data_IF_596690690015
#
_entry.id   IF_596690690015
#
_cell.length_a   1.000
_cell.length_b   1.000
_cell.length_c   1.000
_cell.angle_alpha   90.00
_cell.angle_beta   90.00
_cell.angle_gamma   90.00
#
_symmetry.space_group_name_H-M   'P 1'
#
loop_
_entity.id
_entity.type
_entity.pdbx_description
1 polymer ?
2 branched ?
3 branched ?
4 non-polymer ?
5 non-polymer ?
6 non-polymer ?
7 water ?
#
# COMPACT_ATOMS: atom_id res chain seq x y z
N UNK A 1 -23.77 2.93 10.49
CA UNK A 1 -25.18 2.45 10.36
C UNK A 1 -25.12 0.95 10.39
N UNK A 2 -24.97 0.33 9.22
CA UNK A 2 -24.85 -1.12 9.13
C UNK A 2 -23.46 -1.38 8.58
N UNK A 3 -22.97 -2.60 8.79
CA UNK A 3 -21.67 -3.00 8.28
C UNK A 3 -21.74 -2.98 6.75
N UNK A 4 -20.69 -2.48 6.10
CA UNK A 4 -20.66 -2.47 4.65
C UNK A 4 -20.41 -3.89 4.10
N UNK A 5 -21.07 -4.22 3.01
CA UNK A 5 -20.89 -5.53 2.37
C UNK A 5 -20.40 -5.25 0.94
N UNK A 6 -19.39 -6.02 0.53
CA UNK A 6 -18.80 -5.89 -0.79
C UNK A 6 -19.76 -6.49 -1.80
N UNK A 7 -20.82 -5.77 -2.11
CA UNK A 7 -21.81 -6.28 -3.05
C UNK A 7 -21.57 -5.91 -4.49
N UNK A 8 -20.75 -4.90 -4.75
CA UNK A 8 -20.51 -4.50 -6.15
C UNK A 8 -19.23 -5.06 -6.75
N UNK A 9 -19.17 -5.05 -8.08
CA UNK A 9 -17.99 -5.49 -8.81
C UNK A 9 -17.27 -4.20 -9.19
N UNK A 10 -16.07 -4.29 -9.76
CA UNK A 10 -15.32 -3.07 -10.15
C UNK A 10 -15.89 -2.41 -11.40
N UNK A 11 -15.71 -1.11 -11.50
CA UNK A 11 -16.16 -0.38 -12.68
C UNK A 11 -15.11 -0.73 -13.77
N UNK A 12 -15.47 -0.53 -15.03
CA UNK A 12 -14.54 -0.79 -16.12
C UNK A 12 -13.50 0.32 -16.12
N UNK A 13 -12.22 -0.07 -16.09
CA UNK A 13 -11.13 0.88 -16.04
C UNK A 13 -10.62 1.14 -17.45
N UNK A 14 -11.01 2.28 -18.03
CA UNK A 14 -10.56 2.63 -19.38
C UNK A 14 -9.40 3.63 -19.34
N UNK A 15 -9.21 4.24 -18.16
CA UNK A 15 -8.11 5.19 -17.88
C UNK A 15 -8.15 5.57 -16.40
N UNK A 16 -7.26 6.46 -16.01
CA UNK A 16 -7.16 6.93 -14.63
C UNK A 16 -7.24 8.43 -14.59
N UNK A 17 -8.06 8.97 -13.68
CA UNK A 17 -8.16 10.43 -13.56
C UNK A 17 -7.49 10.83 -12.23
N UNK A 18 -7.06 12.09 -12.12
CA UNK A 18 -6.44 12.60 -10.90
C UNK A 18 -7.49 12.66 -9.77
N UNK A 19 -7.12 12.14 -8.61
CA UNK A 19 -8.00 12.09 -7.44
C UNK A 19 -7.51 13.02 -6.32
N UNK A 20 -6.25 12.88 -5.93
CA UNK A 20 -5.71 13.72 -4.88
C UNK A 20 -4.22 13.87 -5.00
N UNK A 21 -3.68 14.98 -4.51
CA UNK A 21 -2.23 15.26 -4.55
C UNK A 21 -2.01 16.32 -3.49
N UNK A 22 -1.08 16.06 -2.56
CA UNK A 22 -0.84 17.03 -1.51
C UNK A 22 0.36 17.96 -1.65
N UNK A 23 1.27 17.71 -2.60
CA UNK A 23 2.45 18.59 -2.78
C UNK A 23 3.12 18.89 -1.44
N UNK A 24 3.16 17.90 -0.55
CA UNK A 24 3.72 18.07 0.80
C UNK A 24 5.15 18.62 0.92
N UNK A 25 6.08 18.09 0.14
CA UNK A 25 7.49 18.51 0.18
C UNK A 25 7.65 19.97 -0.31
N UNK A 26 6.97 20.32 -1.41
CA UNK A 26 7.00 21.71 -1.92
C UNK A 26 6.55 22.65 -0.83
N UNK A 27 5.33 22.43 -0.33
CA UNK A 27 4.74 23.26 0.72
C UNK A 27 5.54 23.28 2.01
N UNK A 28 6.02 22.10 2.42
CA UNK A 28 6.79 21.95 3.65
C UNK A 28 8.13 22.64 3.68
N UNK A 29 8.60 23.10 2.52
CA UNK A 29 9.87 23.83 2.46
C UNK A 29 9.72 25.13 3.31
N UNK A 30 8.50 25.61 3.48
CA UNK A 30 8.24 26.82 4.24
C UNK A 30 6.93 26.77 5.06
N UNK A 31 6.67 25.65 5.72
CA UNK A 31 5.51 25.55 6.57
C UNK A 31 5.71 24.31 7.42
N UNK A 32 4.92 24.16 8.48
CA UNK A 32 5.06 23.07 9.44
C UNK A 32 4.50 21.68 9.06
N UNK A 33 5.17 21.08 8.09
CA UNK A 33 4.80 19.78 7.54
C UNK A 33 5.65 18.66 8.16
N UNK A 34 4.97 17.65 8.67
CA UNK A 34 5.64 16.50 9.27
C UNK A 34 6.35 15.67 8.20
N UNK A 35 7.46 15.07 8.61
CA UNK A 35 8.21 14.20 7.75
C UNK A 35 7.46 12.88 7.85
N UNK A 36 7.19 12.26 6.70
CA UNK A 36 6.49 10.98 6.68
C UNK A 36 7.15 10.02 5.68
N UNK A 37 6.48 8.87 5.54
CA UNK A 37 6.78 7.80 4.57
C UNK A 37 5.71 6.72 4.77
N UNK A 38 5.65 5.76 3.85
CA UNK A 38 4.65 4.68 3.93
C UNK A 38 3.22 5.23 4.01
N UNK A 39 2.83 6.11 3.05
CA UNK A 39 1.48 6.70 3.04
C UNK A 39 0.45 5.79 2.39
N UNK A 40 -0.82 6.15 2.51
CA UNK A 40 -1.91 5.43 1.84
C UNK A 40 -3.14 6.29 1.92
N UNK A 41 -4.27 5.80 1.39
CA UNK A 41 -5.52 6.57 1.45
C UNK A 41 -6.60 5.61 1.95
N UNK A 42 -7.58 6.12 2.69
CA UNK A 42 -8.64 5.29 3.19
C UNK A 42 -9.90 6.12 3.44
N UNK A 43 -11.05 5.54 3.07
CA UNK A 43 -12.32 6.22 3.23
C UNK A 43 -13.21 5.74 4.36
N UNK A 44 -13.92 6.71 4.92
CA UNK A 44 -14.94 6.51 5.92
C UNK A 44 -16.22 6.71 5.06
N UNK A 45 -17.41 6.41 5.62
CA UNK A 45 -18.63 6.65 4.84
C UNK A 45 -18.90 8.10 4.45
N UNK A 46 -18.33 9.06 5.17
CA UNK A 46 -18.58 10.46 4.87
C UNK A 46 -17.34 11.27 4.50
N UNK A 47 -16.18 10.64 4.43
CA UNK A 47 -14.97 11.39 4.11
C UNK A 47 -13.86 10.43 3.69
N UNK A 48 -12.97 10.87 2.80
CA UNK A 48 -11.79 10.08 2.42
C UNK A 48 -10.59 10.90 2.87
N UNK A 49 -9.59 10.22 3.43
CA UNK A 49 -8.40 10.88 3.98
C UNK A 49 -7.05 10.24 3.61
N UNK A 50 -5.99 11.05 3.73
CA UNK A 50 -4.62 10.63 3.49
C UNK A 50 -4.11 10.12 4.84
N UNK A 51 -3.27 9.10 4.77
CA UNK A 51 -2.68 8.43 5.94
C UNK A 51 -1.19 8.23 5.68
N UNK A 52 -0.41 8.16 6.76
CA UNK A 52 1.03 7.89 6.67
C UNK A 52 1.68 7.72 8.03
N UNK A 53 2.92 7.29 8.02
CA UNK A 53 3.70 7.11 9.23
C UNK A 53 4.59 8.33 9.42
N UNK A 54 4.21 9.16 10.37
CA UNK A 54 4.96 10.34 10.70
C UNK A 54 6.30 9.93 11.30
N UNK A 55 7.27 10.84 11.22
CA UNK A 55 8.60 10.61 11.80
C UNK A 55 8.77 11.46 13.08
N UNK A 56 7.70 12.14 13.50
CA UNK A 56 7.72 12.94 14.72
C UNK A 56 8.65 14.15 14.64
N UNK A 57 8.63 14.84 13.50
CA UNK A 57 9.45 16.03 13.30
C UNK A 57 9.00 16.66 11.99
N UNK A 58 9.22 17.98 11.83
CA UNK A 58 8.89 18.66 10.58
C UNK A 58 10.08 18.46 9.61
N UNK A 59 9.87 18.73 8.32
CA UNK A 59 10.91 18.54 7.32
C UNK A 59 12.05 19.56 7.52
N UNK A 60 11.67 20.81 7.79
CA UNK A 60 12.65 21.87 8.04
C UNK A 60 13.30 21.77 9.43
N UNK A 61 12.67 21.06 10.35
CA UNK A 61 13.20 20.94 11.68
C UNK A 61 14.52 20.20 11.69
N UNK A 62 15.33 20.47 12.69
CA UNK A 62 16.63 19.81 12.82
C UNK A 62 16.52 18.29 13.08
N UNK A 63 15.40 17.83 13.66
CA UNK A 63 15.22 16.41 13.92
C UNK A 63 14.91 15.61 12.65
N UNK A 64 14.84 16.30 11.50
CA UNK A 64 14.58 15.63 10.22
C UNK A 64 15.82 14.83 9.84
N UNK A 65 16.95 15.17 10.46
CA UNK A 65 18.18 14.49 10.20
C UNK A 65 18.10 13.06 10.69
N UNK A 66 18.22 12.10 9.77
CA UNK A 66 18.17 10.70 10.16
C UNK A 66 16.86 9.99 9.88
N UNK A 67 15.88 10.71 9.36
CA UNK A 67 14.57 10.13 9.03
C UNK A 67 14.57 9.06 7.92
N UNK A 68 15.76 8.68 7.43
CA UNK A 68 15.81 7.58 6.46
C UNK A 68 15.46 6.28 7.23
N UNK A 69 15.74 6.25 8.54
CA UNK A 69 15.45 5.07 9.36
C UNK A 69 13.97 4.75 9.44
N UNK A 70 13.67 3.46 9.42
CA UNK A 70 12.31 2.97 9.43
C UNK A 70 11.52 2.90 10.72
N UNK A 71 12.21 2.54 11.79
CA UNK A 71 11.52 2.28 13.02
C UNK A 71 12.11 3.00 14.20
N UNK A 72 11.34 3.85 14.84
CA UNK A 72 11.82 4.57 16.01
C UNK A 72 10.61 4.78 16.87
N UNK A 73 10.85 5.26 18.08
CA UNK A 73 9.76 5.49 19.02
C UNK A 73 9.01 6.79 18.68
N UNK A 74 9.47 7.53 17.68
CA UNK A 74 8.86 8.82 17.33
C UNK A 74 7.88 8.77 16.18
N UNK A 75 7.62 7.57 15.67
CA UNK A 75 6.70 7.40 14.56
C UNK A 75 5.30 7.12 15.05
N UNK A 76 4.31 7.44 14.21
CA UNK A 76 2.89 7.21 14.54
C UNK A 76 2.08 7.23 13.26
N UNK A 77 0.95 6.52 13.24
CA UNK A 77 0.08 6.55 12.07
C UNK A 77 -0.75 7.83 12.22
N UNK A 78 -0.73 8.67 11.20
CA UNK A 78 -1.52 9.90 11.24
C UNK A 78 -2.42 9.97 10.00
N UNK A 79 -3.54 10.68 10.11
CA UNK A 79 -4.42 10.87 8.95
C UNK A 79 -4.71 12.36 8.87
N UNK A 80 -5.05 12.84 7.68
CA UNK A 80 -5.32 14.26 7.50
C UNK A 80 -6.20 14.44 6.25
N UNK A 81 -6.82 15.63 6.08
CA UNK A 81 -7.80 15.80 5.00
C UNK A 81 -7.21 15.55 3.63
N UNK A 82 -8.01 14.93 2.77
CA UNK A 82 -7.62 14.62 1.40
C UNK A 82 -6.95 15.80 0.68
N UNK A 83 -5.77 15.53 0.13
CA UNK A 83 -5.00 16.50 -0.61
C UNK A 83 -4.34 17.65 0.15
N UNK A 84 -4.57 17.73 1.46
CA UNK A 84 -3.86 18.72 2.28
C UNK A 84 -2.50 18.06 2.56
N UNK A 85 -1.49 18.83 3.00
CA UNK A 85 -0.28 18.13 3.45
C UNK A 85 -0.41 17.70 4.93
N UNK A 86 0.41 16.74 5.36
CA UNK A 86 0.39 16.35 6.77
C UNK A 86 1.13 17.38 7.63
N UNK A 87 0.39 18.29 8.23
CA UNK A 87 1.00 19.33 9.04
C UNK A 87 0.89 19.01 10.51
N UNK A 88 1.65 19.72 11.31
CA UNK A 88 1.61 19.53 12.73
C UNK A 88 0.22 19.85 13.28
N UNK A 89 -0.44 20.82 12.66
CA UNK A 89 -1.74 21.30 13.10
C UNK A 89 -3.01 20.59 12.57
N UNK A 90 -2.93 19.85 11.46
CA UNK A 90 -4.15 19.16 10.95
C UNK A 90 -4.01 17.64 10.97
N UNK A 91 -2.90 17.12 11.48
CA UNK A 91 -2.71 15.68 11.49
C UNK A 91 -3.28 15.01 12.73
N UNK A 92 -4.11 13.99 12.52
CA UNK A 92 -4.75 13.26 13.61
C UNK A 92 -3.98 11.97 13.80
N UNK A 93 -3.53 11.71 15.02
CA UNK A 93 -2.79 10.47 15.29
C UNK A 93 -3.80 9.34 15.55
N UNK A 94 -3.70 8.28 14.76
CA UNK A 94 -4.56 7.14 14.89
C UNK A 94 -4.01 6.15 15.96
N UNK A 95 -2.68 6.01 16.02
CA UNK A 95 -1.98 5.14 16.96
C UNK A 95 -0.47 5.32 16.81
N UNK A 96 0.27 4.77 17.76
CA UNK A 96 1.72 4.90 17.80
C UNK A 96 2.45 3.65 17.28
N UNK A 97 3.41 3.85 16.37
CA UNK A 97 4.10 2.72 15.80
C UNK A 97 4.77 2.98 14.46
N UNK A 98 5.45 1.95 13.93
CA UNK A 98 6.19 2.06 12.67
C UNK A 98 5.75 1.16 11.51
N UNK A 99 4.57 0.57 11.65
CA UNK A 99 3.97 -0.29 10.63
C UNK A 99 2.50 -0.24 10.97
N UNK A 100 1.64 -0.09 9.96
CA UNK A 100 0.21 0.04 10.21
C UNK A 100 -0.70 -0.38 9.05
N UNK A 101 -1.99 -0.36 9.35
CA UNK A 101 -3.08 -0.61 8.41
C UNK A 101 -4.31 0.05 9.09
N UNK A 102 -5.38 0.26 8.32
CA UNK A 102 -6.57 0.90 8.85
C UNK A 102 -7.70 0.71 7.84
N UNK A 103 -8.91 0.55 8.33
CA UNK A 103 -10.08 0.42 7.43
C UNK A 103 -11.37 0.65 8.19
N UNK A 104 -12.37 1.19 7.50
CA UNK A 104 -13.68 1.46 8.09
C UNK A 104 -14.58 0.27 7.75
N UNK A 105 -15.38 -0.21 8.70
CA UNK A 105 -16.23 -1.34 8.42
C UNK A 105 -17.65 -0.93 8.07
N UNK A 106 -17.89 0.38 8.05
CA UNK A 106 -19.23 0.85 7.72
C UNK A 106 -19.84 1.52 8.94
N UNK A 107 -19.45 1.05 10.12
CA UNK A 107 -19.95 1.58 11.38
C UNK A 107 -18.89 2.47 12.00
N UNK A 108 -17.66 1.95 12.06
CA UNK A 108 -16.55 2.69 12.60
C UNK A 108 -15.22 2.14 12.04
N UNK A 109 -14.12 2.80 12.37
CA UNK A 109 -12.80 2.45 11.87
C UNK A 109 -11.89 1.65 12.79
N UNK A 110 -11.14 0.73 12.19
CA UNK A 110 -10.17 -0.08 12.91
C UNK A 110 -8.81 0.37 12.39
N UNK A 111 -7.90 0.70 13.31
CA UNK A 111 -6.54 1.11 12.97
C UNK A 111 -5.59 0.21 13.75
N UNK A 112 -4.52 -0.22 13.10
CA UNK A 112 -3.55 -1.13 13.75
C UNK A 112 -2.14 -0.55 13.64
N UNK A 113 -1.45 -0.45 14.77
CA UNK A 113 -0.07 0.04 14.78
C UNK A 113 0.79 -0.94 15.53
N UNK A 114 1.96 -1.20 14.98
CA UNK A 114 2.92 -2.13 15.58
C UNK A 114 4.12 -1.31 16.01
N UNK A 115 4.58 -1.56 17.22
CA UNK A 115 5.75 -0.84 17.71
C UNK A 115 6.63 -1.83 18.47
N UNK A 116 7.82 -1.40 18.83
CA UNK A 116 8.69 -2.27 19.56
C UNK A 116 10.08 -2.35 18.96
N UNK A 117 11.01 -2.94 19.72
CA UNK A 117 12.29 -3.34 19.15
C UNK A 117 12.08 -4.52 18.23
N UNK A 118 13.06 -4.76 17.38
CA UNK A 118 13.03 -5.82 16.38
C UNK A 118 12.64 -7.17 16.90
N UNK A 119 13.18 -7.52 18.06
CA UNK A 119 12.88 -8.83 18.64
C UNK A 119 11.75 -8.84 19.65
N UNK A 120 10.97 -7.77 19.77
CA UNK A 120 9.92 -7.75 20.78
C UNK A 120 8.77 -6.78 20.42
N UNK A 121 8.38 -6.75 19.15
CA UNK A 121 7.32 -5.86 18.71
C UNK A 121 5.94 -6.40 19.07
N UNK A 122 4.94 -5.52 19.01
CA UNK A 122 3.57 -5.90 19.31
C UNK A 122 2.59 -5.02 18.56
N UNK A 123 1.50 -5.61 18.09
CA UNK A 123 0.48 -4.87 17.41
C UNK A 123 -0.64 -4.51 18.40
N UNK A 124 -1.19 -3.31 18.26
CA UNK A 124 -2.37 -2.98 19.05
C UNK A 124 -3.44 -2.47 18.08
N UNK A 125 -4.57 -3.19 18.14
CA UNK A 125 -5.74 -2.98 17.32
C UNK A 125 -6.72 -2.06 18.01
N UNK A 126 -6.94 -0.91 17.38
CA UNK A 126 -7.84 0.15 17.83
C UNK A 126 -9.13 0.04 17.04
N UNK A 127 -10.26 0.27 17.69
CA UNK A 127 -11.56 0.23 17.06
C UNK A 127 -12.38 1.36 17.70
N UNK A 128 -12.97 2.21 16.88
CA UNK A 128 -13.75 3.34 17.38
C UNK A 128 -12.86 4.23 18.24
N UNK A 129 -11.61 4.36 17.80
CA UNK A 129 -10.57 5.18 18.44
C UNK A 129 -10.15 4.80 19.85
N UNK A 130 -10.34 3.53 20.20
CA UNK A 130 -9.97 2.98 21.51
C UNK A 130 -9.17 1.70 21.28
N UNK A 131 -8.17 1.43 22.12
CA UNK A 131 -7.42 0.18 22.00
C UNK A 131 -8.27 -0.98 22.52
N UNK A 132 -8.39 -2.03 21.70
CA UNK A 132 -9.20 -3.19 22.05
C UNK A 132 -8.42 -4.51 22.17
N UNK A 133 -7.55 -4.79 21.20
CA UNK A 133 -6.77 -6.03 21.18
C UNK A 133 -5.27 -5.81 20.96
N UNK A 134 -4.45 -6.68 21.53
CA UNK A 134 -3.01 -6.61 21.38
C UNK A 134 -2.48 -7.98 20.99
N UNK A 135 -1.52 -8.01 20.07
CA UNK A 135 -0.93 -9.27 19.57
C UNK A 135 0.58 -9.16 19.73
N UNK A 136 1.18 -10.10 20.45
CA UNK A 136 2.63 -10.07 20.63
C UNK A 136 3.35 -10.73 19.46
N UNK A 137 4.56 -10.27 19.16
CA UNK A 137 5.37 -10.85 18.08
C UNK A 137 5.40 -12.40 18.24
N UNK A 138 5.27 -13.14 17.13
CA UNK A 138 5.32 -14.60 17.19
C UNK A 138 6.62 -15.19 16.68
N UNK A 139 7.40 -14.42 15.92
CA UNK A 139 8.65 -14.93 15.40
C UNK A 139 9.82 -14.08 15.87
N UNK A 140 9.52 -13.05 16.67
CA UNK A 140 10.56 -12.17 17.22
C UNK A 140 11.48 -11.55 16.20
N UNK A 141 10.91 -11.11 15.09
CA UNK A 141 11.72 -10.52 14.06
C UNK A 141 10.89 -9.54 13.23
N UNK A 142 10.73 -8.33 13.77
CA UNK A 142 10.00 -7.25 13.11
C UNK A 142 8.58 -7.57 12.65
N UNK A 143 7.69 -7.80 13.61
CA UNK A 143 6.27 -8.05 13.34
C UNK A 143 5.86 -6.83 12.48
N UNK A 144 5.19 -7.05 11.35
CA UNK A 144 4.85 -5.95 10.45
C UNK A 144 3.56 -6.21 9.66
N UNK A 145 2.99 -5.18 9.06
CA UNK A 145 1.75 -5.39 8.35
C UNK A 145 1.69 -4.62 7.03
N UNK A 146 0.48 -4.43 6.50
CA UNK A 146 0.25 -3.89 5.16
C UNK A 146 0.85 -2.59 4.65
N UNK A 147 0.74 -1.54 5.45
CA UNK A 147 1.18 -0.19 5.09
C UNK A 147 0.18 0.43 4.12
N UNK A 148 -1.01 -0.15 4.05
CA UNK A 148 -2.11 0.39 3.24
C UNK A 148 -3.43 -0.11 3.84
N UNK A 149 -4.57 0.41 3.38
CA UNK A 149 -5.83 -0.01 3.98
C UNK A 149 -6.23 -1.47 3.89
N UNK A 150 -6.90 -1.94 4.94
CA UNK A 150 -7.44 -3.29 4.94
C UNK A 150 -8.85 -3.12 4.34
N UNK A 151 -9.63 -4.19 4.29
CA UNK A 151 -10.99 -4.13 3.72
C UNK A 151 -11.91 -4.98 4.60
N UNK A 152 -13.15 -4.52 4.77
CA UNK A 152 -14.13 -5.22 5.58
C UNK A 152 -15.34 -5.70 4.78
N UNK A 153 -15.97 -6.76 5.29
CA UNK A 153 -17.20 -7.31 4.71
C UNK A 153 -18.06 -7.82 5.87
N UNK A 154 -19.23 -7.21 6.03
CA UNK A 154 -20.17 -7.57 7.10
C UNK A 154 -19.51 -7.54 8.47
N UNK A 155 -18.65 -6.54 8.68
CA UNK A 155 -17.98 -6.44 9.98
C UNK A 155 -16.67 -7.16 10.08
N UNK A 156 -16.39 -8.09 9.15
CA UNK A 156 -15.13 -8.85 9.19
C UNK A 156 -14.06 -8.17 8.34
N UNK A 157 -12.95 -7.79 8.97
CA UNK A 157 -11.85 -7.08 8.30
C UNK A 157 -10.55 -7.88 8.40
N UNK A 158 -10.20 -8.65 7.34
CA UNK A 158 -8.97 -9.43 7.29
C UNK A 158 -7.73 -8.54 7.20
N UNK A 159 -6.65 -8.94 7.85
CA UNK A 159 -5.40 -8.18 7.80
C UNK A 159 -4.24 -9.17 7.67
N UNK A 160 -3.27 -8.87 6.82
CA UNK A 160 -2.13 -9.76 6.63
C UNK A 160 -0.92 -9.21 7.38
N UNK A 161 -0.30 -10.05 8.21
CA UNK A 161 0.90 -9.68 8.98
C UNK A 161 2.00 -10.65 8.58
N UNK A 162 3.24 -10.24 8.80
CA UNK A 162 4.39 -11.09 8.58
C UNK A 162 5.33 -10.87 9.77
N UNK A 163 5.96 -11.92 10.24
CA UNK A 163 6.93 -11.82 11.32
C UNK A 163 8.01 -12.85 10.96
N UNK A 164 9.28 -12.42 11.07
CA UNK A 164 10.40 -13.27 10.73
C UNK A 164 11.25 -12.62 9.65
N UNK A 165 12.13 -13.42 9.05
CA UNK A 165 13.04 -12.97 8.01
C UNK A 165 12.42 -12.34 6.76
N UNK A 166 13.16 -11.40 6.20
CA UNK A 166 12.79 -10.69 4.97
C UNK A 166 13.54 -11.31 3.79
N UNK A 167 14.45 -12.23 4.10
CA UNK A 167 15.29 -12.85 3.08
C UNK A 167 15.32 -14.36 3.16
N UNK A 168 14.24 -14.92 3.68
CA UNK A 168 14.10 -16.36 3.80
C UNK A 168 12.62 -16.57 4.05
N UNK A 169 12.16 -17.80 4.21
CA UNK A 169 10.77 -18.03 4.65
C UNK A 169 10.49 -17.38 6.02
N UNK A 170 9.29 -16.83 6.16
CA UNK A 170 8.88 -16.16 7.38
C UNK A 170 7.49 -16.66 7.78
N UNK A 171 6.93 -16.13 8.86
CA UNK A 171 5.61 -16.55 9.32
C UNK A 171 4.54 -15.46 9.08
N UNK A 172 3.81 -15.64 7.99
CA UNK A 172 2.76 -14.74 7.60
C UNK A 172 1.44 -15.31 8.12
N UNK A 173 0.60 -14.43 8.67
CA UNK A 173 -0.70 -14.80 9.21
C UNK A 173 -1.81 -13.89 8.68
N UNK A 174 -2.99 -14.45 8.53
CA UNK A 174 -4.14 -13.68 8.08
C UNK A 174 -5.06 -13.65 9.29
N UNK A 175 -5.30 -12.46 9.84
CA UNK A 175 -6.18 -12.28 10.98
C UNK A 175 -7.51 -11.76 10.51
N UNK A 176 -8.58 -12.31 11.04
CA UNK A 176 -9.94 -11.87 10.71
C UNK A 176 -10.45 -11.17 11.97
N UNK A 177 -10.56 -9.84 11.90
CA UNK A 177 -11.04 -9.07 13.04
C UNK A 177 -12.48 -8.62 12.84
N UNK A 178 -13.18 -8.44 13.94
CA UNK A 178 -14.55 -7.92 13.91
C UNK A 178 -14.67 -7.08 15.18
N UNK A 179 -14.90 -5.77 15.00
CA UNK A 179 -15.00 -4.83 16.10
C UNK A 179 -13.71 -4.86 16.91
N UNK A 180 -12.59 -4.98 16.21
CA UNK A 180 -11.27 -5.00 16.86
C UNK A 180 -10.90 -6.28 17.56
N UNK A 181 -11.80 -7.26 17.60
CA UNK A 181 -11.52 -8.52 18.28
C UNK A 181 -11.14 -9.60 17.27
N UNK A 182 -10.29 -10.55 17.69
CA UNK A 182 -9.87 -11.60 16.78
C UNK A 182 -10.92 -12.72 16.68
N UNK A 183 -11.48 -12.94 15.49
CA UNK A 183 -12.42 -14.03 15.33
C UNK A 183 -11.63 -15.29 15.01
N UNK A 184 -10.54 -15.13 14.27
CA UNK A 184 -9.72 -16.25 13.81
C UNK A 184 -8.46 -15.74 13.12
N UNK A 185 -7.45 -16.61 13.03
CA UNK A 185 -6.24 -16.32 12.29
C UNK A 185 -5.78 -17.64 11.66
N UNK A 186 -5.16 -17.57 10.49
CA UNK A 186 -4.63 -18.74 9.82
C UNK A 186 -3.19 -18.42 9.49
N UNK A 187 -2.34 -19.45 9.38
CA UNK A 187 -1.10 -19.30 8.63
C UNK A 187 -1.33 -19.20 7.11
N UNK A 188 -0.41 -18.48 6.46
CA UNK A 188 -0.47 -18.34 5.02
C UNK A 188 -0.40 -19.74 4.40
N UNK A 189 -1.16 -19.94 3.33
CA UNK A 189 -1.13 -21.20 2.59
C UNK A 189 -1.07 -20.83 1.11
N UNK A 190 -1.02 -21.83 0.24
CA UNK A 190 -0.94 -21.58 -1.19
C UNK A 190 0.49 -21.67 -1.68
N UNK A 191 0.76 -21.09 -2.85
CA UNK A 191 2.10 -21.15 -3.42
C UNK A 191 3.00 -19.92 -3.23
N UNK A 192 2.45 -18.84 -2.65
CA UNK A 192 3.26 -17.63 -2.42
C UNK A 192 4.37 -18.08 -1.46
N UNK A 193 5.63 -17.78 -1.78
CA UNK A 193 6.74 -18.20 -0.92
C UNK A 193 7.18 -17.19 0.15
N UNK A 194 6.81 -15.93 -0.03
CA UNK A 194 7.15 -14.87 0.93
C UNK A 194 6.16 -13.74 0.71
N UNK A 195 5.60 -13.23 1.81
CA UNK A 195 4.62 -12.16 1.79
C UNK A 195 5.02 -10.94 2.62
N UNK A 196 4.87 -9.76 2.02
CA UNK A 196 5.20 -8.50 2.68
C UNK A 196 4.30 -7.40 2.15
N UNK A 197 3.91 -6.48 3.03
CA UNK A 197 3.13 -5.32 2.64
C UNK A 197 2.01 -5.48 1.61
N UNK A 198 1.00 -6.28 1.92
CA UNK A 198 -0.12 -6.46 1.02
C UNK A 198 -1.01 -5.25 0.73
N UNK A 199 -1.35 -5.07 -0.55
CA UNK A 199 -2.25 -4.00 -0.98
C UNK A 199 -3.57 -4.68 -1.33
N UNK A 200 -4.66 -4.32 -0.64
CA UNK A 200 -5.93 -5.00 -0.86
C UNK A 200 -7.12 -4.17 -1.30
N UNK A 201 -8.09 -4.85 -1.91
CA UNK A 201 -9.35 -4.22 -2.33
C UNK A 201 -10.40 -5.32 -2.30
N UNK A 202 -11.67 -4.94 -2.22
CA UNK A 202 -12.75 -5.91 -2.18
C UNK A 202 -13.82 -5.67 -3.24
N UNK A 203 -14.38 -6.76 -3.76
CA UNK A 203 -15.46 -6.70 -4.74
C UNK A 203 -16.14 -8.05 -4.74
N UNK A 204 -17.47 -8.01 -4.88
CA UNK A 204 -18.31 -9.21 -4.91
C UNK A 204 -17.92 -10.25 -3.85
N UNK A 205 -17.90 -9.81 -2.60
CA UNK A 205 -17.59 -10.63 -1.42
C UNK A 205 -16.27 -11.37 -1.42
N UNK A 206 -15.29 -10.84 -2.14
CA UNK A 206 -13.95 -11.41 -2.18
C UNK A 206 -12.91 -10.28 -1.99
N UNK A 207 -11.84 -10.54 -1.24
CA UNK A 207 -10.80 -9.56 -1.00
C UNK A 207 -9.50 -10.02 -1.66
N UNK A 208 -8.99 -9.19 -2.58
CA UNK A 208 -7.77 -9.50 -3.31
C UNK A 208 -6.63 -8.63 -2.80
N UNK A 209 -5.51 -9.27 -2.46
CA UNK A 209 -4.32 -8.58 -1.99
C UNK A 209 -3.13 -8.86 -2.88
N UNK A 210 -2.48 -7.81 -3.37
CA UNK A 210 -1.28 -7.95 -4.21
C UNK A 210 -0.19 -7.49 -3.23
N UNK A 211 0.70 -8.42 -2.93
CA UNK A 211 1.75 -8.16 -1.95
C UNK A 211 3.13 -8.14 -2.60
N UNK A 212 4.13 -8.41 -1.78
CA UNK A 212 5.50 -8.34 -2.22
C UNK A 212 6.32 -9.50 -1.63
N UNK A 213 7.03 -10.18 -2.51
CA UNK A 213 7.91 -11.27 -2.12
C UNK A 213 9.29 -10.65 -2.09
N UNK A 214 9.71 -10.27 -0.90
CA UNK A 214 11.00 -9.62 -0.79
C UNK A 214 12.15 -10.55 -1.07
N UNK A 215 11.99 -11.79 -0.65
CA UNK A 215 13.02 -12.82 -0.76
C UNK A 215 13.50 -13.18 -2.17
N UNK A 216 12.58 -13.67 -3.00
CA UNK A 216 12.95 -14.11 -4.34
C UNK A 216 12.20 -13.58 -5.55
N UNK A 217 10.90 -13.28 -5.39
CA UNK A 217 10.09 -12.87 -6.52
C UNK A 217 10.04 -11.46 -7.05
N UNK A 218 10.13 -11.35 -8.37
CA UNK A 218 10.04 -10.07 -9.07
C UNK A 218 8.61 -9.96 -9.64
N UNK A 219 7.92 -11.10 -9.63
CA UNK A 219 6.50 -11.12 -9.96
C UNK A 219 5.88 -10.94 -8.55
N UNK A 220 4.64 -10.45 -8.48
CA UNK A 220 4.01 -10.25 -7.16
C UNK A 220 3.12 -11.39 -6.75
N UNK A 221 3.25 -11.84 -5.48
CA UNK A 221 2.32 -12.76 -4.83
C UNK A 221 0.96 -12.14 -4.61
N UNK A 222 -0.06 -12.99 -4.68
CA UNK A 222 -1.42 -12.53 -4.52
C UNK A 222 -2.12 -13.45 -3.56
N UNK A 223 -2.87 -12.83 -2.64
CA UNK A 223 -3.67 -13.55 -1.66
C UNK A 223 -5.13 -13.17 -1.88
N UNK A 224 -5.98 -14.16 -2.13
CA UNK A 224 -7.41 -13.91 -2.30
C UNK A 224 -8.11 -14.47 -1.05
N UNK A 225 -8.85 -13.58 -0.38
CA UNK A 225 -9.50 -13.92 0.87
C UNK A 225 -11.01 -13.99 0.79
N UNK A 226 -11.58 -15.01 1.43
CA UNK A 226 -13.03 -15.14 1.50
C UNK A 226 -13.34 -14.66 2.93
N UNK A 227 -13.92 -13.46 3.08
CA UNK A 227 -14.16 -12.96 4.44
C UNK A 227 -15.36 -13.64 5.15
N UNK A 228 -16.16 -14.42 4.43
CA UNK A 228 -17.29 -15.10 5.06
C UNK A 228 -16.83 -16.46 5.57
N UNK A 229 -16.17 -17.22 4.71
CA UNK A 229 -15.66 -18.53 5.11
C UNK A 229 -14.39 -18.31 5.95
N UNK A 230 -13.81 -17.13 5.83
CA UNK A 230 -12.59 -16.81 6.56
C UNK A 230 -11.48 -17.80 6.15
N UNK A 231 -11.32 -17.93 4.83
CA UNK A 231 -10.29 -18.79 4.23
C UNK A 231 -9.62 -17.99 3.11
N UNK A 232 -8.49 -18.47 2.60
CA UNK A 232 -7.80 -17.76 1.53
C UNK A 232 -6.97 -18.72 0.71
N UNK A 233 -6.41 -18.20 -0.38
CA UNK A 233 -5.52 -18.95 -1.26
C UNK A 233 -4.41 -17.99 -1.60
N UNK A 234 -3.33 -18.49 -2.17
CA UNK A 234 -2.24 -17.62 -2.59
C UNK A 234 -1.54 -18.18 -3.84
N UNK A 235 -1.01 -17.28 -4.67
CA UNK A 235 -0.27 -17.64 -5.88
C UNK A 235 0.51 -16.41 -6.27
N UNK A 236 1.03 -16.40 -7.50
CA UNK A 236 1.73 -15.23 -8.04
C UNK A 236 1.00 -14.79 -9.29
N UNK A 237 1.18 -13.52 -9.65
CA UNK A 237 0.60 -13.00 -10.88
C UNK A 237 1.38 -13.76 -11.98
N UNK A 238 0.67 -14.49 -12.83
CA UNK A 238 1.28 -15.29 -13.91
C UNK A 238 2.04 -14.47 -14.96
N UNK A 239 1.50 -13.29 -15.28
CA UNK A 239 2.05 -12.45 -16.31
C UNK A 239 3.56 -12.23 -16.28
N UNK A 240 4.18 -12.24 -17.48
CA UNK A 240 5.56 -11.82 -17.72
C UNK A 240 5.83 -10.33 -17.54
N UNK A 241 4.77 -9.52 -17.38
CA UNK A 241 4.95 -8.07 -17.15
C UNK A 241 5.27 -7.99 -15.64
N UNK A 242 6.56 -8.02 -15.30
CA UNK A 242 6.97 -8.03 -13.89
C UNK A 242 6.75 -6.68 -13.19
N UNK A 243 6.21 -6.73 -11.96
CA UNK A 243 5.89 -5.50 -11.27
C UNK A 243 6.58 -5.15 -9.94
N UNK A 244 7.57 -5.93 -9.53
CA UNK A 244 8.29 -5.53 -8.33
C UNK A 244 9.45 -4.61 -8.80
N UNK A 245 10.22 -4.11 -7.83
CA UNK A 245 11.39 -3.26 -8.09
C UNK A 245 12.39 -3.41 -6.93
N UNK A 246 13.69 -3.61 -7.23
CA UNK A 246 14.26 -3.87 -8.56
C UNK A 246 13.74 -5.20 -9.15
N UNK A 247 13.98 -5.40 -10.43
CA UNK A 247 13.48 -6.60 -11.09
C UNK A 247 14.31 -6.80 -12.35
N UNK A 248 14.32 -8.03 -12.90
CA UNK A 248 14.93 -8.27 -14.22
C UNK A 248 14.03 -7.67 -15.29
N UNK A 249 14.47 -7.77 -16.55
CA UNK A 249 13.69 -7.30 -17.68
C UNK A 249 12.56 -8.27 -17.88
N UNK A 250 11.47 -7.81 -18.51
CA UNK A 250 10.31 -8.68 -18.74
C UNK A 250 10.66 -9.84 -19.69
N UNK A 251 10.34 -11.09 -19.30
CA UNK A 251 10.42 -12.27 -20.17
C UNK A 251 9.20 -12.36 -21.08
N UNK A 252 9.05 -13.48 -21.78
CA UNK A 252 7.91 -13.63 -22.65
C UNK A 252 6.90 -14.53 -21.93
N UNK A 253 7.35 -15.21 -20.88
CA UNK A 253 6.45 -16.05 -20.11
C UNK A 253 6.79 -15.91 -18.60
N UNK A 254 5.75 -15.70 -17.78
CA UNK A 254 5.95 -15.54 -16.35
C UNK A 254 5.76 -16.83 -15.57
N UNK A 255 5.65 -16.72 -14.26
CA UNK A 255 5.44 -17.87 -13.37
C UNK A 255 4.19 -17.68 -12.49
N UNK A 256 3.34 -18.70 -12.46
CA UNK A 256 2.08 -18.68 -11.70
C UNK A 256 2.19 -19.11 -10.25
N UNK A 257 3.13 -20.00 -9.94
CA UNK A 257 3.26 -20.52 -8.57
C UNK A 257 4.64 -20.50 -7.95
N UNK A 258 5.56 -19.75 -8.53
CA UNK A 258 6.90 -19.67 -7.99
C UNK A 258 7.32 -18.26 -8.21
N UNK A 259 8.22 -17.75 -7.38
CA UNK A 259 8.79 -16.41 -7.63
C UNK A 259 9.57 -16.40 -8.94
N UNK A 260 9.48 -15.29 -9.67
CA UNK A 260 10.24 -15.22 -10.89
C UNK A 260 11.61 -14.70 -10.46
N UNK A 261 12.70 -15.42 -10.79
CA UNK A 261 14.02 -15.14 -10.21
C UNK A 261 14.77 -14.03 -10.92
N UNK A 262 15.93 -13.67 -10.37
CA UNK A 262 16.74 -12.64 -10.98
C UNK A 262 17.13 -11.55 -10.01
N UNK A 263 16.32 -11.36 -8.97
CA UNK A 263 16.59 -10.35 -7.97
C UNK A 263 16.18 -10.92 -6.62
N UNK A 264 17.10 -10.85 -5.67
CA UNK A 264 16.86 -11.37 -4.32
C UNK A 264 16.87 -10.28 -3.27
N UNK A 265 16.19 -10.58 -2.18
CA UNK A 265 16.14 -9.72 -1.02
C UNK A 265 15.96 -8.24 -1.24
N UNK A 266 14.91 -7.87 -1.96
CA UNK A 266 14.60 -6.49 -2.20
C UNK A 266 13.26 -6.39 -2.92
N UNK A 267 12.70 -5.19 -2.92
CA UNK A 267 11.43 -4.99 -3.56
C UNK A 267 10.80 -3.67 -3.11
N UNK A 268 9.52 -3.50 -3.44
CA UNK A 268 8.80 -2.30 -3.07
C UNK A 268 7.33 -2.69 -2.96
N UNK A 269 6.62 -2.07 -2.02
CA UNK A 269 5.17 -2.34 -1.86
C UNK A 269 4.52 -1.88 -3.16
N UNK A 270 3.59 -2.67 -3.69
CA UNK A 270 2.90 -2.32 -4.92
C UNK A 270 1.48 -2.89 -4.92
N UNK A 271 0.79 -2.88 -6.06
CA UNK A 271 -0.60 -3.36 -6.10
C UNK A 271 -1.05 -3.69 -7.52
N UNK A 272 -2.27 -4.17 -7.64
CA UNK A 272 -2.85 -4.46 -8.93
C UNK A 272 -4.35 -4.65 -8.77
N UNK A 273 -5.08 -4.58 -9.88
CA UNK A 273 -6.52 -4.85 -9.88
C UNK A 273 -6.63 -6.01 -10.86
N UNK A 274 -7.00 -7.16 -10.32
CA UNK A 274 -7.11 -8.40 -11.10
C UNK A 274 -8.58 -8.69 -11.33
N UNK A 275 -9.04 -8.44 -12.54
CA UNK A 275 -10.45 -8.59 -12.85
C UNK A 275 -10.66 -9.03 -14.31
N UNK A 276 -10.15 -10.21 -14.65
CA UNK A 276 -10.30 -10.71 -16.02
C UNK A 276 -9.67 -9.76 -17.02
N UNK A 277 -10.41 -9.41 -18.07
CA UNK A 277 -9.86 -8.47 -19.05
C UNK A 277 -9.69 -7.06 -18.42
N UNK A 278 -10.49 -6.74 -17.41
CA UNK A 278 -10.44 -5.44 -16.71
C UNK A 278 -9.27 -5.48 -15.68
N UNK A 279 -8.10 -5.97 -16.10
CA UNK A 279 -6.94 -6.07 -15.22
C UNK A 279 -5.89 -4.99 -15.49
N UNK A 280 -5.47 -4.29 -14.44
CA UNK A 280 -4.46 -3.23 -14.57
C UNK A 280 -3.36 -3.40 -13.54
N UNK A 281 -2.11 -3.32 -14.00
CA UNK A 281 -0.95 -3.49 -13.11
C UNK A 281 -0.17 -2.18 -12.94
N UNK A 282 0.23 -1.89 -11.71
CA UNK A 282 1.03 -0.71 -11.49
C UNK A 282 2.47 -1.15 -11.32
N UNK A 283 3.42 -0.30 -11.71
CA UNK A 283 4.82 -0.60 -11.51
C UNK A 283 5.72 0.60 -11.78
N UNK A 284 6.92 0.57 -11.19
CA UNK A 284 7.90 1.63 -11.43
C UNK A 284 8.33 1.39 -12.89
N UNK A 285 8.77 2.47 -13.55
CA UNK A 285 9.23 2.36 -14.93
C UNK A 285 10.61 1.73 -14.89
N UNK A 286 11.49 2.26 -14.05
CA UNK A 286 12.85 1.73 -13.89
C UNK A 286 12.83 0.31 -13.35
N UNK A 287 13.70 -0.56 -13.86
CA UNK A 287 13.79 -1.94 -13.36
C UNK A 287 14.85 -1.94 -12.25
N UNK A 288 15.58 -0.85 -12.13
CA UNK A 288 16.65 -0.72 -11.13
C UNK A 288 16.29 0.06 -9.86
N UNK A 289 15.51 1.13 -9.96
CA UNK A 289 15.19 1.90 -8.78
C UNK A 289 13.74 2.38 -8.72
N UNK A 290 13.37 3.03 -7.62
CA UNK A 290 12.01 3.55 -7.38
C UNK A 290 11.93 4.86 -8.15
N UNK A 291 11.78 4.69 -9.44
CA UNK A 291 11.78 5.78 -10.35
C UNK A 291 10.67 5.57 -11.34
N UNK A 292 9.87 6.62 -11.56
CA UNK A 292 8.75 6.55 -12.46
C UNK A 292 7.63 5.64 -11.99
N UNK A 293 6.49 5.72 -12.66
CA UNK A 293 5.36 4.89 -12.32
C UNK A 293 4.39 4.87 -13.48
N UNK A 294 3.92 3.69 -13.83
CA UNK A 294 2.98 3.52 -14.91
C UNK A 294 1.94 2.45 -14.56
N UNK A 295 0.77 2.56 -15.20
CA UNK A 295 -0.32 1.60 -15.05
C UNK A 295 -0.42 0.91 -16.43
N UNK A 296 -0.50 -0.43 -16.45
CA UNK A 296 -0.60 -1.21 -17.68
C UNK A 296 -1.80 -2.15 -17.63
N UNK A 297 -2.62 -2.14 -18.68
CA UNK A 297 -3.77 -3.02 -18.75
C UNK A 297 -3.20 -4.33 -19.32
N UNK A 298 -3.30 -5.38 -18.53
CA UNK A 298 -2.76 -6.66 -18.93
C UNK A 298 -3.87 -7.66 -18.68
N UNK A 299 -4.71 -7.90 -19.70
CA UNK A 299 -5.90 -8.75 -19.55
C UNK A 299 -5.50 -10.13 -19.04
N UNK A 300 -6.17 -10.57 -17.98
CA UNK A 300 -5.94 -11.87 -17.34
C UNK A 300 -4.55 -12.10 -16.78
N UNK A 301 -3.86 -11.03 -16.37
CA UNK A 301 -2.50 -11.11 -15.81
C UNK A 301 -2.34 -12.19 -14.74
N UNK A 302 -3.31 -12.31 -13.84
CA UNK A 302 -3.25 -13.29 -12.76
C UNK A 302 -3.14 -14.74 -13.21
N UNK A 303 -3.87 -15.08 -14.26
CA UNK A 303 -3.91 -16.46 -14.71
C UNK A 303 -3.26 -16.82 -16.03
N UNK A 304 -2.86 -15.82 -16.81
CA UNK A 304 -2.26 -16.03 -18.12
C UNK A 304 -0.75 -15.72 -18.10
N UNK A 305 0.08 -16.77 -18.14
CA UNK A 305 1.53 -16.62 -18.07
C UNK A 305 2.22 -16.04 -19.31
N UNK A 306 1.44 -15.56 -20.26
CA UNK A 306 2.01 -14.94 -21.44
C UNK A 306 1.33 -13.59 -21.71
N UNK A 307 0.45 -13.17 -20.80
CA UNK A 307 -0.25 -11.91 -20.94
C UNK A 307 0.69 -10.71 -21.02
N UNK A 308 0.40 -9.81 -21.96
CA UNK A 308 1.19 -8.61 -22.18
C UNK A 308 0.23 -7.40 -22.29
N UNK A 309 0.76 -6.17 -22.25
CA UNK A 309 -0.10 -4.99 -22.15
C UNK A 309 -0.94 -4.69 -23.39
N UNK A 310 -2.16 -4.21 -23.20
CA UNK A 310 -3.01 -3.84 -24.33
C UNK A 310 -3.30 -2.35 -24.30
N UNK A 311 -2.91 -1.71 -23.21
CA UNK A 311 -3.14 -0.27 -23.02
C UNK A 311 -2.28 0.17 -21.84
N UNK A 312 -2.07 1.47 -21.69
CA UNK A 312 -1.30 1.92 -20.55
C UNK A 312 -1.45 3.39 -20.22
N UNK A 313 -0.98 3.78 -19.05
CA UNK A 313 -1.03 5.20 -18.69
C UNK A 313 0.18 5.48 -17.81
N UNK A 314 0.95 6.49 -18.19
CA UNK A 314 2.12 6.89 -17.38
C UNK A 314 1.60 7.80 -16.26
N UNK A 315 2.08 7.55 -15.04
CA UNK A 315 1.63 8.30 -13.87
C UNK A 315 2.74 9.25 -13.42
N UNK A 316 3.97 8.73 -13.39
CA UNK A 316 5.13 9.52 -13.00
C UNK A 316 6.24 9.22 -13.99
N UNK A 317 6.89 10.27 -14.52
CA UNK A 317 7.98 10.07 -15.49
C UNK A 317 9.17 9.35 -14.86
N UNK A 318 9.89 8.59 -15.66
CA UNK A 318 11.03 7.86 -15.16
C UNK A 318 12.14 8.77 -14.66
N UNK A 319 12.00 10.06 -14.91
CA UNK A 319 12.99 11.02 -14.44
C UNK A 319 12.55 11.62 -13.12
N UNK A 320 11.52 11.01 -12.52
CA UNK A 320 11.03 11.45 -11.22
C UNK A 320 10.97 10.28 -10.25
N UNK A 321 11.17 10.58 -8.98
CA UNK A 321 11.14 9.58 -7.93
C UNK A 321 9.73 9.12 -7.57
N UNK A 322 9.57 7.81 -7.38
CA UNK A 322 8.31 7.24 -6.98
C UNK A 322 8.54 6.55 -5.65
N UNK A 323 7.97 5.37 -5.45
CA UNK A 323 8.13 4.67 -4.18
C UNK A 323 7.00 3.70 -4.02
N UNK A 324 6.48 3.56 -2.80
CA UNK A 324 5.36 2.66 -2.51
C UNK A 324 4.07 3.03 -3.26
N UNK A 325 3.19 2.05 -3.46
CA UNK A 325 1.92 2.30 -4.10
C UNK A 325 0.97 1.26 -3.54
N UNK A 326 -0.32 1.60 -3.47
CA UNK A 326 -1.28 0.68 -2.91
C UNK A 326 -2.67 1.01 -3.37
N UNK A 327 -3.58 0.11 -3.05
CA UNK A 327 -4.97 0.27 -3.45
C UNK A 327 -5.91 0.70 -2.32
N UNK A 328 -7.00 1.34 -2.71
CA UNK A 328 -8.07 1.73 -1.82
C UNK A 328 -9.23 2.05 -2.76
N UNK A 329 -10.45 2.04 -2.22
CA UNK A 329 -11.62 2.45 -2.99
C UNK A 329 -12.60 3.07 -2.02
N UNK A 330 -13.46 3.91 -2.54
CA UNK A 330 -14.49 4.52 -1.72
C UNK A 330 -15.69 3.56 -1.81
N UNK A 331 -15.81 2.67 -0.83
CA UNK A 331 -16.89 1.69 -0.77
C UNK A 331 -18.24 2.33 -0.47
N UNK A 332 -18.26 3.64 -0.24
CA UNK A 332 -19.50 4.33 0.10
C UNK A 332 -19.95 5.35 -0.95
N UNK A 333 -19.39 5.25 -2.17
CA UNK A 333 -19.76 6.13 -3.27
C UNK A 333 -21.09 5.70 -3.87
N UNK A 334 -21.71 6.55 -4.68
CA UNK A 334 -22.97 6.19 -5.33
C UNK A 334 -22.65 5.32 -6.56
N UNK A 335 -23.67 4.80 -7.20
CA UNK A 335 -23.39 4.01 -8.39
C UNK A 335 -23.51 2.52 -8.20
N UNK A 336 -23.32 1.79 -9.29
CA UNK A 336 -23.46 0.36 -9.28
C UNK A 336 -22.16 -0.42 -9.21
N UNK A 337 -21.03 0.26 -9.18
CA UNK A 337 -19.76 -0.46 -9.16
C UNK A 337 -18.75 0.28 -8.30
N UNK A 338 -17.69 -0.40 -7.86
CA UNK A 338 -16.64 0.21 -7.05
C UNK A 338 -15.57 0.75 -7.99
N UNK A 339 -15.22 2.02 -7.83
CA UNK A 339 -14.20 2.67 -8.65
C UNK A 339 -12.80 2.42 -8.07
N UNK A 340 -12.00 1.66 -8.80
CA UNK A 340 -10.65 1.34 -8.39
C UNK A 340 -9.82 2.60 -8.24
N UNK A 341 -9.07 2.69 -7.13
CA UNK A 341 -8.18 3.84 -6.91
C UNK A 341 -6.82 3.34 -6.41
N UNK A 342 -5.82 4.20 -6.44
CA UNK A 342 -4.49 3.85 -5.96
C UNK A 342 -3.71 5.11 -5.64
N UNK A 343 -2.65 4.95 -4.86
CA UNK A 343 -1.80 6.10 -4.57
C UNK A 343 -0.36 5.69 -4.88
N UNK A 344 0.49 6.69 -5.12
CA UNK A 344 1.91 6.46 -5.33
C UNK A 344 2.65 7.42 -4.35
N UNK A 345 3.57 6.83 -3.60
CA UNK A 345 4.37 7.56 -2.63
C UNK A 345 5.51 8.13 -3.45
N UNK A 346 5.68 9.46 -3.42
CA UNK A 346 6.76 10.13 -4.15
C UNK A 346 7.88 10.47 -3.13
N UNK A 347 8.83 9.56 -2.97
CA UNK A 347 9.93 9.73 -2.01
C UNK A 347 10.98 10.75 -2.41
N UNK A 348 11.31 11.63 -1.47
CA UNK A 348 12.31 12.66 -1.72
C UNK A 348 13.35 12.56 -0.63
N UNK A 349 14.57 12.99 -0.94
CA UNK A 349 15.63 12.92 0.04
C UNK A 349 16.40 11.62 -0.01
N UNK A 350 16.86 11.15 1.16
CA UNK A 350 17.64 9.91 1.17
C UNK A 350 16.89 8.63 0.86
N UNK A 351 17.56 7.67 0.20
CA UNK A 351 18.98 7.66 -0.14
C UNK A 351 19.35 8.25 -1.50
N UNK A 352 18.37 8.45 -2.38
CA UNK A 352 18.68 8.95 -3.71
C UNK A 352 19.16 10.39 -3.74
N UNK A 353 18.56 11.23 -2.93
CA UNK A 353 18.96 12.64 -2.90
C UNK A 353 19.63 12.91 -1.57
N UNK A 354 20.93 12.62 -1.51
CA UNK A 354 21.64 12.76 -0.26
C UNK A 354 22.28 14.09 0.13
N UNK A 355 21.95 15.16 -0.60
CA UNK A 355 22.46 16.47 -0.24
C UNK A 355 21.69 16.93 0.99
N UNK A 356 20.50 16.36 1.20
CA UNK A 356 19.74 16.68 2.41
C UNK A 356 19.93 15.45 3.29
N UNK A 357 19.69 15.63 4.58
CA UNK A 357 19.82 14.59 5.61
C UNK A 357 18.53 13.87 6.00
N UNK A 358 17.42 14.27 5.37
CA UNK A 358 16.14 13.69 5.66
C UNK A 358 15.61 12.81 4.54
N UNK A 359 14.51 12.11 4.82
CA UNK A 359 13.79 11.30 3.84
C UNK A 359 12.33 11.55 4.13
N UNK A 360 11.55 11.96 3.13
CA UNK A 360 10.13 12.16 3.30
C UNK A 360 9.45 11.80 1.98
N UNK A 361 8.24 12.29 1.77
CA UNK A 361 7.53 11.99 0.54
C UNK A 361 6.30 12.88 0.43
N UNK A 362 5.68 12.84 -0.76
CA UNK A 362 4.39 13.50 -0.94
C UNK A 362 3.50 12.36 -1.52
N UNK A 363 2.21 12.64 -1.76
CA UNK A 363 1.30 11.64 -2.28
C UNK A 363 0.62 12.11 -3.57
N UNK A 364 0.44 11.20 -4.53
CA UNK A 364 -0.36 11.47 -5.70
C UNK A 364 -1.31 10.27 -5.71
N UNK A 365 -2.57 10.47 -6.08
CA UNK A 365 -3.49 9.35 -6.17
C UNK A 365 -4.45 9.55 -7.33
N UNK A 366 -4.85 8.44 -7.92
CA UNK A 366 -5.77 8.40 -9.04
C UNK A 366 -6.86 7.37 -8.76
N UNK A 367 -7.95 7.49 -9.52
CA UNK A 367 -9.08 6.54 -9.49
C UNK A 367 -9.42 6.30 -10.97
N UNK A 368 -10.13 5.23 -11.26
CA UNK A 368 -10.45 4.89 -12.64
C UNK A 368 -11.59 5.68 -13.28
N UNK A 369 -11.53 5.77 -14.61
CA UNK A 369 -12.58 6.43 -15.37
C UNK A 369 -13.02 5.46 -16.45
N UNK A 370 -14.32 5.48 -16.80
CA UNK A 370 -14.81 4.62 -17.88
C UNK A 370 -14.52 5.34 -19.22
N UNK A 371 -14.08 6.61 -19.15
CA UNK A 371 -13.70 7.34 -20.34
C UNK A 371 -12.25 6.98 -20.66
N UNK A 372 -11.77 7.36 -21.84
CA UNK A 372 -10.37 7.13 -22.23
C UNK A 372 -9.72 8.50 -22.19
N UNK A 373 -9.36 8.92 -20.98
CA UNK A 373 -8.78 10.22 -20.69
C UNK A 373 -7.34 10.45 -21.09
N UNK A 374 -7.04 11.68 -21.49
CA UNK A 374 -5.68 12.04 -21.83
C UNK A 374 -4.82 11.92 -20.56
N UNK A 375 -3.53 11.71 -20.72
CA UNK A 375 -2.66 11.55 -19.56
C UNK A 375 -1.67 12.68 -19.31
N UNK A 376 -1.33 12.90 -18.03
CA UNK A 376 -0.34 13.89 -17.61
C UNK A 376 0.57 13.10 -16.65
N UNK A 377 1.74 13.64 -16.33
CA UNK A 377 2.61 12.97 -15.37
C UNK A 377 2.46 13.84 -14.12
N UNK A 378 2.66 13.23 -12.95
CA UNK A 378 2.45 13.90 -11.68
C UNK A 378 3.64 13.79 -10.71
N UNK A 379 4.65 14.66 -10.88
CA UNK A 379 5.81 14.50 -9.98
C UNK A 379 5.62 15.19 -8.63
N UNK A 380 6.53 14.90 -7.69
CA UNK A 380 6.50 15.54 -6.38
C UNK A 380 6.49 17.07 -6.54
N UNK A 381 7.40 17.57 -7.37
CA UNK A 381 7.46 18.99 -7.66
C UNK A 381 8.42 19.84 -6.83
N UNK A 382 9.04 19.27 -5.82
CA UNK A 382 9.96 20.09 -5.01
C UNK A 382 11.36 20.15 -5.60
N UNK A 383 12.06 21.25 -5.33
CA UNK A 383 13.45 21.45 -5.77
C UNK A 383 14.32 21.24 -4.54
N UNK A 384 15.08 20.14 -4.51
CA UNK A 384 15.96 19.83 -3.38
C UNK A 384 16.92 20.97 -3.07
N UNK A 385 17.43 21.63 -4.10
CA UNK A 385 18.38 22.75 -3.92
C UNK A 385 17.87 23.79 -2.91
N UNK A 386 16.56 24.00 -2.87
CA UNK A 386 15.95 24.97 -1.97
C UNK A 386 16.17 24.61 -0.50
N UNK A 387 16.24 23.30 -0.23
CA UNK A 387 16.41 22.80 1.12
C UNK A 387 17.85 22.86 1.62
N UNK A 388 18.77 23.23 0.74
CA UNK A 388 20.19 23.24 1.11
C UNK A 388 20.61 24.50 1.81
X LIG B 1 10.75 -9.06 25.49
X LIG B 1 12.09 -9.20 26.27
X LIG B 1 11.87 -9.96 27.56
X LIG B 1 10.81 -9.23 28.36
X LIG B 1 9.45 -9.20 27.57
X LIG B 1 8.36 -8.46 28.27
X LIG B 1 14.18 -9.59 25.03
X LIG B 1 14.86 -10.54 24.09
X LIG B 1 12.95 -9.96 25.39
X LIG B 1 13.09 -9.98 28.30
X LIG B 1 10.65 -9.92 29.64
X LIG B 1 9.66 -8.57 26.32
X LIG B 1 8.78 -7.25 28.89
X LIG B 1 14.73 -8.57 25.46
X LIG B 2 10.57 -9.11 30.82
X LIG B 2 9.68 -9.70 31.91
X LIG B 2 9.68 -8.76 33.06
X LIG B 2 11.17 -8.49 33.43
X LIG B 2 11.92 -7.98 32.27
X LIG B 2 13.35 -7.65 32.54
X LIG B 2 7.84 -11.05 31.15
X LIG B 2 6.39 -11.18 30.74
X LIG B 2 8.32 -9.86 31.52
X LIG B 2 8.92 -9.22 34.12
X LIG B 2 11.30 -7.45 34.44
X LIG B 2 11.88 -8.92 31.26
X LIG B 2 13.97 -8.83 32.88
X LIG B 2 8.53 -12.04 31.11
X LIG B 3 11.89 -7.75 35.68
X LIG B 3 12.16 -6.46 36.40
X LIG B 3 12.68 -6.76 37.81
X LIG B 3 11.71 -7.76 38.57
X LIG B 3 11.50 -9.02 37.67
X LIG B 3 10.56 -9.99 38.38
X LIG B 3 10.93 -5.79 36.47
X LIG B 3 12.73 -5.53 38.53
X LIG B 3 12.20 -8.13 39.87
X LIG B 3 10.96 -8.57 36.44
X LIG B 3 10.59 -11.29 37.78
X LIG B 4 13.85 -5.43 39.38
X LIG B 4 13.70 -4.23 40.27
X LIG B 4 13.73 -2.92 39.42
X LIG B 4 15.02 -2.89 38.64
X LIG B 4 15.06 -4.09 37.80
X LIG B 4 16.32 -4.16 36.94
X LIG B 4 14.83 -4.34 41.14
X LIG B 4 13.61 -1.80 40.25
X LIG B 4 15.13 -1.71 37.87
X LIG B 4 15.00 -5.29 38.60
X LIG B 4 16.02 -5.21 35.99
X LIG B 5 15.05 -3.38 42.17
X LIG B 5 16.43 -3.67 42.75
X LIG B 5 16.44 -4.99 43.47
X LIG B 5 15.37 -4.93 44.50
X LIG B 5 13.98 -4.64 43.85
X LIG B 5 12.84 -4.60 44.87
X LIG B 5 16.82 -2.66 43.67
X LIG B 5 17.71 -5.17 44.04
X LIG B 5 15.36 -6.19 45.14
X LIG B 5 14.04 -3.39 43.19
X LIG B 5 13.13 -3.77 45.99
X LIG B 6 17.70 -1.67 43.19
X LIG B 6 18.04 -0.85 44.42
X LIG B 6 16.81 -0.02 44.80
X LIG B 6 16.38 0.89 43.61
X LIG B 6 16.04 -0.06 42.34
X LIG B 6 15.61 0.63 41.06
X LIG B 6 19.15 0.00 44.13
X LIG B 6 17.13 0.82 45.92
X LIG B 6 15.29 1.72 43.94
X LIG B 6 17.21 -0.90 42.06
X LIG B 6 16.70 1.39 40.67
X LIG B 7 11.61 -12.18 38.32
X LIG B 7 11.71 -13.46 37.52
X LIG B 7 10.46 -14.27 37.62
X LIG B 7 10.13 -14.47 39.08
X LIG B 7 10.09 -13.14 39.83
X LIG B 7 9.88 -13.25 41.27
X LIG B 7 12.79 -14.22 37.99
X LIG B 7 10.64 -15.49 36.98
X LIG B 7 8.82 -15.01 39.07
X LIG B 7 11.29 -12.45 39.69
X LIG B 7 10.87 -14.13 41.71
X LIG C 1 -24.66 -6.36 5.27
X LIG C 1 -25.82 -5.43 5.48
X LIG C 1 -26.40 -5.57 6.89
X LIG C 1 -26.86 -6.99 7.08
X LIG C 1 -25.77 -8.01 6.72
X LIG C 1 -26.49 -9.39 6.56
X LIG C 1 -25.94 -3.21 4.57
X LIG C 1 -25.33 -1.83 4.46
X LIG C 1 -25.31 -4.10 5.33
X LIG C 1 -27.45 -4.69 7.20
X LIG C 1 -27.18 -7.21 8.47
X LIG C 1 -25.12 -7.68 5.43
X LIG C 1 -25.41 -10.27 6.60
X LIG C 1 -26.97 -3.47 3.96
X LIG C 2 -28.56 -7.27 8.78
X LIG C 2 -28.58 -7.90 10.12
X LIG C 2 -30.09 -8.23 10.38
X LIG C 2 -30.63 -6.78 10.74
X LIG C 2 -30.41 -5.85 9.46
X LIG C 2 -30.56 -4.40 9.84
X LIG C 2 -27.37 -10.25 10.01
X LIG C 2 -25.89 -10.49 10.17
X LIG C 2 -27.56 -8.95 10.13
X LIG C 2 -30.07 -9.21 11.41
X LIG C 2 -31.98 -6.76 11.20
X LIG C 2 -29.04 -5.94 8.92
X LIG C 2 -29.39 -4.03 10.55
X LIG C 2 -28.24 -11.06 9.69
X LIG D 1 23.04 14.81 10.49
X LIG D 1 23.97 15.94 10.47
X LIG D 1 25.36 15.45 10.18
X LIG D 1 25.77 14.37 11.12
X LIG D 1 24.77 13.27 10.85
X LIG D 1 25.06 11.94 11.47
X LIG D 1 23.12 18.08 9.86
X LIG D 1 22.71 19.14 8.84
X LIG D 1 23.58 16.90 9.46
X LIG D 1 26.26 16.47 10.25
X LIG D 1 27.14 14.02 10.86
X LIG D 1 23.51 13.78 11.29
X LIG D 1 24.95 12.09 12.83
X LIG D 1 22.96 18.35 11.06
X LIG E 1 11.11 -8.98 -4.74
X LIG F 1 7.11 29.99 11.20
X LIG G 1 11.36 0.14 2.21
X LIG G 1 11.87 -0.67 1.42
X LIG G 1 11.09 1.33 1.88
X LIG G 1 11.00 -0.42 3.45
X LIG G 1 10.50 0.31 4.40
X LIG G 1 9.66 -0.26 5.64
X LIG G 1 10.17 -1.51 6.01
X LIG G 1 9.34 -2.17 7.00
X LIG G 1 9.62 -2.06 8.30
X LIG G 1 10.58 -1.42 8.73
X LIG G 1 8.59 -2.70 9.22
X LIG G 1 10.39 -2.31 4.74
X LIG G 1 11.28 -1.64 3.91
X LIG G 1 11.05 -3.56 5.26
X LIG G 1 12.22 -3.51 5.66
X LIG G 1 10.32 -4.69 5.32
X LIG G 1 8.91 -4.90 4.94
X LIG G 1 11.05 -5.85 5.88
X LIG G 1 11.57 -5.58 7.31
X LIG G 1 12.02 -6.84 8.04
X LIG G 1 9.57 0.63 6.83
X LIG G 1 8.50 0.96 7.66
X LIG G 1 7.32 0.38 7.49
X LIG G 1 8.69 1.78 8.71
#
# INVERSE_FOLDING_TARGET
RDFNNLTKGLCTINSWHIYGKDNAVRIGEDSDVLVTREPYVSCDPDECRFYALSQGTTIRGKHSNGTIHDRSQYRALISWPLSSPPTVYNSRVECIGWSSTSCHDGKTRMSICISGPNNNASAVIWYNRRPVTEINTWARNILRTQESECVCHNGVCPVVFTDGSATGPAETRIYYFKEGKILKWEPLAGTAKHIEECSCYGERAEITCTCKDNWQGSNRPVIRIDPVAMTHTSQYICSPVLTDNPRPNDPTVGKCNDPYPGNNNNGVKGFSYLDGVNTWLGRTISIASRSGYEMLKVPNALTDDKSKPTQGQTIVLNTDWSGYSGSFMDYWAEGECYRACFYVELIRGRPKEDKVWWTSNSIVSMCSSTEFLGQWDWPDGAKIEYFL
NAG C1 C2 C3 C4 C5 C6 C7 C8 N2 O3 O4 O5 O6 O7
NAG C1 C2 C3 C4 C5 C6 C7 C8 N2 O3 O4 O5 O6 O7
BMA C1 C2 C3 C4 C5 C6 O2 O3 O4 O5 O6
MAN C1 C2 C3 C4 C5 C6 O2 O3 O4 O5 O6
MAN C1 C2 C3 C4 C5 C6 O2 O3 O4 O5 O6
MAN C1 C2 C3 C4 C5 C6 O2 O3 O4 O5 O6
MAN C1 C2 C3 C4 C5 C6 O2 O3 O4 O5 O6
NAG C1 C2 C3 C4 C5 C6 C7 C8 N2 O3 O4 O5 O6 O7
NAG C1 C2 C3 C4 C5 C6 C7 C8 N2 O3 O4 O5 O6 O7
NAG C1 C2 C3 C4 C5 C6 C7 C8 N2 O3 O4 O5 O6 O7
CA CA
CA CA
G20 C1 O1A O1B C2 C3 C4 C5 N5 C10 O10 C11 C6 O6 C7 O7 N8 C81 C9 C91 C92 NE CZ NH1 NH2
#
